data_IF_132169667954
#
_entry.id   IF_132169667954
#
_cell.length_a   1.000
_cell.length_b   1.000
_cell.length_c   1.000
_cell.angle_alpha   90.00
_cell.angle_beta   90.00
_cell.angle_gamma   90.00
#
_symmetry.space_group_name_H-M   'P 1'
#
loop_
_entity.id
_entity.type
_entity.pdbx_description
1 polymer ?
#
# COMPACT_ATOMS: atom_id res chain seq x y z
N UNK A 1 28.29 -22.76 2.48
CA UNK A 1 28.74 -21.06 1.70
C UNK A 1 27.81 -20.24 2.15
N UNK A 2 26.89 -20.24 3.16
CA UNK A 2 26.29 -19.28 3.68
C UNK A 2 25.42 -19.09 2.87
N UNK A 3 25.35 -18.92 1.33
CA UNK A 3 24.19 -18.18 0.59
C UNK A 3 22.75 -19.20 0.15
N UNK A 4 21.94 -18.71 0.10
CA UNK A 4 20.65 -19.28 0.23
C UNK A 4 20.63 -19.83 -1.66
N UNK A 5 20.83 -20.63 -1.94
CA UNK A 5 20.61 -21.03 -3.44
C UNK A 5 18.60 -21.36 -4.22
N UNK A 6 19.25 -21.46 -5.09
CA UNK A 6 17.68 -21.32 -6.17
C UNK A 6 16.72 -22.59 -5.25
N UNK A 7 17.58 -23.58 -4.66
CA UNK A 7 16.92 -24.80 -3.84
C UNK A 7 16.08 -24.35 -2.39
N UNK A 8 16.95 -23.53 -1.80
CA UNK A 8 16.47 -22.88 -0.65
C UNK A 8 15.49 -21.59 -0.95
N UNK A 9 15.78 -20.76 -1.99
CA UNK A 9 14.08 -20.02 -2.08
C UNK A 9 13.28 -20.82 -2.55
N UNK A 10 13.41 -21.72 -3.42
CA UNK A 10 12.09 -22.54 -3.34
C UNK A 10 11.57 -23.12 -2.70
N UNK A 11 12.44 -23.67 -1.55
CA UNK A 11 11.71 -24.37 -0.12
C UNK A 11 10.81 -23.10 0.89
N UNK A 12 12.10 -22.11 0.74
CA UNK A 12 11.18 -20.97 1.86
C UNK A 12 10.00 -20.38 0.75
N UNK A 13 9.64 -20.32 -0.60
CA UNK A 13 8.73 -19.83 -1.16
C UNK A 13 7.12 -19.67 -0.76
N UNK A 14 7.20 -20.81 0.19
CA UNK A 14 5.66 -21.43 0.65
C UNK A 14 5.16 -20.40 1.73
N UNK A 15 6.38 -19.99 2.44
CA UNK A 15 6.62 -19.25 3.50
C UNK A 15 6.48 -17.66 3.76
N UNK A 16 7.11 -16.98 2.76
CA UNK A 16 6.76 -16.05 1.86
C UNK A 16 5.61 -15.69 1.08
N UNK A 17 4.57 -16.40 0.63
CA UNK A 17 3.72 -16.55 -0.40
C UNK A 17 2.55 -16.80 0.53
N UNK A 18 2.85 -17.63 1.97
CA UNK A 18 1.43 -17.74 3.01
C UNK A 18 0.73 -19.35 2.06
N UNK A 19 0.65 -20.08 1.00
CA UNK A 19 0.43 -21.22 0.33
C UNK A 19 1.13 -22.06 0.19
N UNK A 20 0.84 -23.36 -0.10
CA UNK A 20 1.54 -24.62 -0.97
C UNK A 20 0.17 -24.65 -1.89
N UNK A 21 0.51 -25.01 -2.91
CA UNK A 21 -0.02 -25.99 -4.47
C UNK A 21 -0.06 -27.49 -4.69
N UNK A 22 -0.63 -27.96 -4.62
CA UNK A 22 -0.65 -29.82 -4.53
C UNK A 22 -1.68 -30.00 -5.74
N UNK A 23 -1.24 -31.14 -6.23
CA UNK A 23 -1.85 -32.07 -7.17
C UNK A 23 -2.51 -32.96 -6.31
N UNK A 24 -4.06 -32.84 -6.90
CA UNK A 24 -5.12 -33.73 -6.10
C UNK A 24 -5.23 -35.07 -5.92
N UNK A 25 -4.52 -36.24 -5.15
CA UNK A 25 -5.06 -37.35 -5.56
C UNK A 25 -6.27 -38.33 -5.07
N UNK A 26 -5.94 -39.58 -4.78
CA UNK A 26 -6.75 -40.13 -5.00
C UNK A 26 -6.59 -40.33 -3.21
N UNK A 27 -7.91 -40.52 -2.47
CA UNK A 27 -7.79 -40.37 -0.99
C UNK A 27 -7.63 -38.71 -0.51
N UNK A 28 -7.71 -37.68 -1.35
CA UNK A 28 -7.04 -36.47 -0.65
C UNK A 28 -8.96 -35.68 -0.15
N UNK A 29 -8.84 -35.78 0.86
CA UNK A 29 -9.97 -34.54 1.50
C UNK A 29 -9.47 -32.96 1.84
N UNK A 30 -10.60 -32.64 2.12
CA UNK A 30 -10.17 -30.85 2.39
C UNK A 30 -10.43 -31.11 3.77
N UNK A 31 -10.31 -31.90 4.81
CA UNK A 31 -10.52 -32.11 6.23
C UNK A 31 -9.19 -32.79 6.34
N UNK A 32 -8.44 -33.93 5.80
CA UNK A 32 -7.23 -34.69 6.38
C UNK A 32 -6.05 -33.56 5.22
N UNK A 33 -5.89 -33.02 4.00
CA UNK A 33 -5.07 -31.54 3.85
C UNK A 33 -5.06 -30.44 5.27
N UNK A 34 -6.33 -29.96 5.40
CA UNK A 34 -6.00 -28.96 6.75
C UNK A 34 -5.43 -29.45 7.65
N UNK A 35 -5.83 -30.63 8.59
CA UNK A 35 -5.11 -31.23 9.33
C UNK A 35 -2.95 -31.27 8.79
N UNK A 36 -3.23 -31.95 7.61
CA UNK A 36 -2.00 -32.39 7.26
C UNK A 36 -0.84 -30.86 7.40
N UNK A 37 -1.31 -29.80 6.96
CA UNK A 37 -0.62 -28.28 6.83
C UNK A 37 -1.30 -27.39 7.78
N UNK A 38 -2.19 -28.03 8.84
CA UNK A 38 -2.24 -26.84 9.79
C UNK A 38 -3.35 -25.95 9.74
N UNK A 39 -4.27 -26.02 8.61
CA UNK A 39 -4.77 -25.30 8.34
C UNK A 39 -6.62 -25.08 8.08
N UNK A 40 -6.99 -24.64 7.72
CA UNK A 40 -8.94 -24.72 8.35
C UNK A 40 -9.43 -25.32 7.13
N UNK A 41 -10.59 -26.40 6.94
CA UNK A 41 -11.30 -26.62 5.93
C UNK A 41 -12.11 -25.27 5.02
N UNK A 42 -12.73 -24.18 5.95
CA UNK A 42 -12.88 -23.49 5.62
C UNK A 42 -11.64 -22.16 4.11
N UNK A 43 -10.67 -22.35 5.17
CA UNK A 43 -9.59 -21.65 4.31
C UNK A 43 -9.02 -22.29 3.25
N UNK A 44 -9.27 -23.56 2.82
CA UNK A 44 -8.85 -23.91 1.70
C UNK A 44 -10.32 -24.22 0.63
N UNK A 45 -11.39 -24.28 1.37
CA UNK A 45 -12.56 -23.69 0.32
C UNK A 45 -12.54 -22.24 -0.52
N UNK A 46 -12.55 -21.48 0.24
CA UNK A 46 -12.41 -19.68 0.25
C UNK A 46 -11.17 -19.94 -0.38
N UNK A 47 -10.15 -20.91 -0.71
CA UNK A 47 -9.14 -20.27 -2.00
C UNK A 47 -9.36 -21.47 -3.05
N UNK A 48 -10.37 -22.18 -3.22
CA UNK A 48 -10.23 -22.96 -4.04
C UNK A 48 -12.33 -22.83 -4.19
N UNK A 49 -12.91 -22.11 -4.66
CA UNK A 49 -14.10 -21.65 -4.75
C UNK A 49 -14.87 -22.80 -5.95
N UNK A 50 -14.26 -22.94 -7.26
CA UNK A 50 -14.80 -23.88 -7.77
C UNK A 50 -14.50 -25.57 -7.58
N UNK A 51 -13.88 -25.64 -6.61
CA UNK A 51 -13.80 -27.26 -6.18
C UNK A 51 -15.31 -27.30 -5.28
N UNK A 52 -15.66 -28.48 -5.54
CA UNK A 52 -16.67 -29.36 -5.21
C UNK A 52 -15.89 -30.39 -3.96
N UNK A 53 -15.71 -29.76 -2.52
CA UNK A 53 -15.44 -30.24 -1.30
C UNK A 53 -15.31 -32.01 -1.13
N UNK A 54 -16.67 -32.25 -1.67
CA UNK A 54 -17.45 -34.25 -1.85
C UNK A 54 -16.36 -34.90 -2.69
N UNK A 55 -16.21 -33.84 -4.13
CA UNK A 55 -16.30 -34.50 -5.30
C UNK A 55 -14.67 -34.18 -5.80
N UNK A 56 -13.37 -33.96 -4.99
CA UNK A 56 -11.87 -33.44 -5.54
C UNK A 56 -11.80 -34.23 -7.05
N UNK A 57 -11.97 -33.36 -8.13
CA UNK A 57 -11.06 -33.97 -9.25
C UNK A 57 -9.34 -34.07 -9.43
N UNK A 58 -9.44 -35.56 -9.44
CA UNK A 58 -7.68 -36.23 -9.38
C UNK A 58 -7.13 -35.26 -10.44
N UNK A 59 -6.00 -35.25 -10.73
CA UNK A 59 -4.70 -34.61 -11.10
C UNK A 59 -4.96 -32.73 -11.09
N UNK A 60 -5.45 -32.03 -10.57
CA UNK A 60 -5.75 -30.65 -10.52
C UNK A 60 -4.91 -29.95 -9.16
N UNK A 61 -4.84 -28.69 -9.54
CA UNK A 61 -4.13 -28.12 -8.85
C UNK A 61 -5.04 -27.70 -7.55
N UNK A 62 -4.90 -27.82 -6.02
CA UNK A 62 -5.42 -26.94 -5.16
C UNK A 62 -4.26 -26.01 -4.44
N UNK A 63 -4.86 -25.34 -4.30
CA UNK A 63 -4.06 -24.14 -2.93
C UNK A 63 -4.30 -24.19 -1.83
N UNK A 64 -3.65 -24.73 -0.88
CA UNK A 64 -3.59 -24.59 0.28
C UNK A 64 -3.11 -23.89 0.87
N UNK A 65 -3.62 -22.96 1.63
CA UNK A 65 -3.25 -21.73 2.50
C UNK A 65 -2.78 -22.10 3.95
N UNK A 66 -1.17 -21.40 4.64
CA UNK A 66 -0.99 -21.87 5.62
C UNK A 66 -1.39 -21.14 6.60
N UNK A 67 -0.95 -21.39 8.01
CA UNK A 67 -1.96 -21.28 9.41
C UNK A 67 -1.28 -20.00 9.87
N UNK A 68 -1.13 -18.82 9.39
CA UNK A 68 -0.30 -17.73 9.16
C UNK A 68 -0.72 -16.40 8.19
N UNK A 69 -0.73 -15.41 9.01
CA UNK A 69 -0.98 -14.19 8.18
C UNK A 69 -0.30 -13.95 6.65
N UNK A 70 -0.66 -13.71 5.44
CA UNK A 70 0.39 -13.50 4.39
C UNK A 70 1.28 -11.72 4.38
N UNK A 71 1.21 -11.26 5.76
CA UNK A 71 0.88 -9.64 5.46
C UNK A 71 2.04 -9.79 7.14
N UNK A 72 3.19 -10.17 6.92
CA UNK A 72 4.50 -10.47 8.37
C UNK A 72 4.51 -9.01 8.84
N UNK A 73 4.16 -9.14 10.09
CA UNK A 73 4.22 -7.72 11.25
C UNK A 73 5.70 -7.76 11.80
N UNK A 74 6.53 -8.55 11.27
CA UNK A 74 7.67 -8.07 12.58
C UNK A 74 9.23 -7.76 11.78
N UNK A 75 9.21 -7.91 10.12
CA UNK A 75 10.01 -7.48 9.38
C UNK A 75 9.93 -6.09 8.36
N UNK A 76 10.70 -5.97 7.82
CA UNK A 76 10.67 -4.70 7.41
C UNK A 76 10.45 -5.52 5.47
N UNK A 77 9.69 -4.18 5.04
CA UNK A 77 9.22 -4.72 4.03
C UNK A 77 10.58 -4.22 2.56
N UNK A 78 10.49 -5.30 1.88
CA UNK A 78 11.22 -5.24 0.12
C UNK A 78 10.44 -4.79 -0.84
N UNK A 79 10.64 -4.62 -2.08
CA UNK A 79 9.75 -5.04 -3.22
C UNK A 79 9.40 -5.70 -3.23
N UNK A 80 10.36 -7.00 -3.20
CA UNK A 80 10.32 -8.38 -3.37
C UNK A 80 9.51 -9.18 -2.61
N UNK A 81 9.43 -8.77 -1.25
CA UNK A 81 8.40 -9.13 -0.26
C UNK A 81 7.01 -8.78 -0.58
N UNK A 82 7.06 -7.08 -0.92
CA UNK A 82 5.43 -6.74 -1.20
C UNK A 82 5.18 -7.68 -2.45
N UNK A 83 5.89 -8.19 -3.73
CA UNK A 83 5.35 -9.14 -4.57
C UNK A 83 4.70 -10.79 -4.21
N UNK A 84 5.65 -11.03 -3.02
CA UNK A 84 4.65 -12.40 -3.02
C UNK A 84 3.99 -12.31 -2.22
N UNK A 85 3.83 -11.32 -1.01
CA UNK A 85 2.63 -11.15 0.16
C UNK A 85 1.38 -10.59 -1.47
N UNK A 86 1.26 -10.04 -2.30
CA UNK A 86 0.53 -9.57 -3.27
C UNK A 86 -0.10 -11.24 -3.75
N UNK A 87 1.20 -11.53 -4.24
CA UNK A 87 1.06 -12.92 -4.56
C UNK A 87 -0.02 -13.96 -4.04
N UNK A 88 0.38 -13.96 -2.75
CA UNK A 88 0.19 -14.53 -1.33
C UNK A 88 -1.65 -14.33 -1.25
N UNK A 89 -2.15 -12.96 -1.22
CA UNK A 89 -3.35 -12.53 -1.44
C UNK A 89 -4.36 -13.15 -2.09
N UNK A 90 -3.60 -12.62 -3.47
CA UNK A 90 -4.49 -12.82 -4.34
C UNK A 90 -4.54 -14.70 -4.30
N UNK A 91 -3.64 -15.62 -3.87
CA UNK A 91 -3.89 -16.71 -4.25
C UNK A 91 -4.98 -17.45 -3.23
N UNK A 92 -5.02 -16.94 -2.09
CA UNK A 92 -5.83 -17.11 -0.97
C UNK A 92 -7.05 -16.61 -0.47
N UNK A 93 -7.43 -15.82 -1.76
CA UNK A 93 -8.24 -14.94 -1.55
C UNK A 93 -8.31 -14.60 -3.27
N UNK A 94 -9.37 -15.28 -3.73
CA UNK A 94 -10.02 -15.38 -5.24
C UNK A 94 -10.58 -13.98 -5.44
N UNK A 95 -11.57 -13.57 -4.75
CA UNK A 95 -12.27 -11.98 -4.86
C UNK A 95 -11.15 -11.11 -5.15
N UNK A 96 -10.27 -11.10 -4.64
CA UNK A 96 -9.18 -10.02 -4.97
C UNK A 96 -8.30 -10.47 -6.22
N UNK A 97 -9.15 -9.39 -7.22
CA UNK A 97 -8.23 -8.83 -8.18
C UNK A 97 -6.56 -8.21 -8.33
N UNK A 98 -6.10 -8.62 -8.75
CA UNK A 98 -5.05 -7.78 -8.55
C UNK A 98 -4.49 -7.91 -10.21
N UNK A 99 -2.94 -6.37 -10.27
CA UNK A 99 -2.52 -6.28 -11.36
C UNK A 99 -1.24 -5.28 -11.21
N UNK A 100 -0.91 -4.73 -11.97
CA UNK A 100 0.16 -3.66 -12.50
C UNK A 100 -0.28 -2.60 -13.26
N UNK A 101 -0.06 -1.24 -12.41
CA UNK A 101 -0.46 -0.10 -13.02
C UNK A 101 0.73 0.81 -13.73
N UNK A 102 1.82 0.18 -13.56
CA UNK A 102 3.09 0.58 -14.10
C UNK A 102 4.19 0.05 -13.48
N UNK A 103 5.96 0.89 -13.93
CA UNK A 103 6.74 0.21 -13.52
C UNK A 103 7.75 1.37 -12.47
N UNK A 104 8.51 0.85 -11.45
CA UNK A 104 9.37 1.79 -11.21
C UNK A 104 10.18 2.25 -12.15
N UNK A 105 11.75 3.19 -11.59
CA UNK A 105 12.43 3.41 -12.30
C UNK A 105 13.19 2.14 -12.41
N UNK A 106 13.50 1.57 -11.34
CA UNK A 106 14.51 -0.01 -11.39
C UNK A 106 13.76 -1.17 -12.44
N UNK A 107 12.10 -0.51 -12.99
CA UNK A 107 11.15 -1.55 -13.39
C UNK A 107 10.94 -2.33 -12.71
N UNK A 108 10.39 -2.44 -11.26
CA UNK A 108 9.67 -2.72 -10.33
C UNK A 108 7.98 -2.67 -10.72
N UNK A 109 7.45 -4.02 -10.53
CA UNK A 109 6.10 -3.51 -10.53
C UNK A 109 5.36 -2.60 -9.29
N UNK A 110 4.41 -1.87 -9.94
CA UNK A 110 3.45 -1.05 -9.20
C UNK A 110 2.07 -1.51 -9.26
N UNK A 111 2.06 -2.30 -8.26
CA UNK A 111 0.93 -3.32 -7.62
C UNK A 111 -0.78 -2.51 -7.57
N UNK A 112 -1.33 -3.17 -8.00
CA UNK A 112 -2.78 -2.26 -7.57
C UNK A 112 -3.35 -3.98 -7.14
N UNK A 113 -4.45 -3.63 -6.02
CA UNK A 113 -5.11 -4.61 -6.09
C UNK A 113 -6.63 -3.98 -5.89
N UNK A 114 -7.86 -4.77 -6.33
CA UNK A 114 -9.38 -4.39 -6.64
C UNK A 114 -9.86 -5.48 -5.32
N UNK A 115 -10.87 -4.97 -4.84
CA UNK A 115 -11.50 -6.08 -4.14
C UNK A 115 -13.25 -5.18 -4.14
N UNK A 116 -14.84 -5.57 -4.07
CA UNK A 116 -15.84 -5.11 -4.07
C UNK A 116 -16.05 -5.44 -5.15
N UNK A 117 -17.39 -4.84 -5.80
CA UNK A 117 -18.12 -4.97 -7.22
C UNK A 117 -19.28 -3.83 -6.66
N UNK A 118 -19.19 -2.69 -5.95
CA UNK A 118 -20.42 -1.86 -5.86
C UNK A 118 -19.75 -0.27 -6.32
N UNK A 119 -21.22 0.11 -6.93
CA UNK A 119 -20.51 1.61 -7.71
C UNK A 119 -19.66 2.33 -7.27
N UNK A 120 -19.50 2.51 -5.99
CA UNK A 120 -18.83 4.02 -5.58
C UNK A 120 -17.47 3.49 -5.10
N UNK A 121 -16.62 3.96 -6.22
CA UNK A 121 -15.00 3.42 -6.12
C UNK A 121 -14.30 4.56 -5.11
N UNK A 122 -13.82 3.59 -4.39
CA UNK A 122 -12.40 4.28 -3.22
C UNK A 122 -11.09 3.88 -3.70
N UNK A 123 -10.48 5.02 -3.71
CA UNK A 123 -9.12 4.62 -4.17
C UNK A 123 -7.95 4.80 -2.78
N UNK A 124 -6.99 4.09 -2.36
CA UNK A 124 -5.91 4.39 -0.77
C UNK A 124 -4.59 3.61 -1.94
N UNK A 125 -3.38 4.74 -1.57
CA UNK A 125 -2.44 4.46 -1.82
C UNK A 125 -1.27 4.64 -0.37
N UNK A 126 -0.27 4.02 -0.73
CA UNK A 126 0.73 4.44 0.10
C UNK A 126 2.46 4.13 0.06
N UNK A 127 2.90 4.79 0.93
CA UNK A 127 4.61 4.69 0.65
C UNK A 127 5.25 5.86 -1.01
N UNK A 128 4.28 6.84 -1.06
CA UNK A 128 4.68 8.07 -1.53
C UNK A 128 6.27 8.40 -1.52
N UNK A 129 6.71 8.21 -0.13
CA UNK A 129 8.05 8.35 0.45
C UNK A 129 8.62 7.42 0.52
N UNK A 130 10.04 6.79 0.44
CA UNK A 130 10.67 5.62 0.47
C UNK A 130 10.72 5.17 1.89
N UNK A 131 11.05 5.97 2.67
CA UNK A 131 11.47 6.08 4.09
C UNK A 131 9.70 5.93 5.27
N UNK A 132 8.70 6.24 4.45
CA UNK A 132 7.40 6.32 5.18
C UNK A 132 6.77 4.23 4.79
N UNK A 133 7.77 3.44 4.50
CA UNK A 133 7.53 2.40 3.98
C UNK A 133 6.73 1.32 4.70
N UNK A 134 6.47 2.07 5.92
CA UNK A 134 5.79 1.36 7.16
C UNK A 134 3.98 1.25 6.70
N UNK A 135 3.69 2.20 6.01
CA UNK A 135 2.28 2.20 5.12
C UNK A 135 2.40 1.31 4.25
N UNK A 136 2.74 0.35 3.15
CA UNK A 136 2.97 -0.23 2.53
C UNK A 136 2.54 -1.61 3.82
N UNK A 137 2.71 -2.38 4.64
CA UNK A 137 2.35 -3.22 5.40
C UNK A 137 0.87 -3.16 6.23
N UNK A 138 1.12 -1.58 6.62
CA UNK A 138 -0.41 -1.32 7.03
C UNK A 138 -1.66 -1.40 5.79
N UNK A 139 -1.56 -0.88 4.87
CA UNK A 139 -2.80 -0.98 3.49
C UNK A 139 -2.84 -2.59 3.27
N UNK A 140 -1.90 -3.78 2.92
CA UNK A 140 -1.56 -4.82 2.36
C UNK A 140 -2.44 -5.21 3.85
N UNK A 141 -2.21 -5.11 5.16
CA UNK A 141 -2.89 -5.70 6.30
C UNK A 141 -4.75 -5.37 6.01
N UNK A 142 -4.64 -4.68 6.24
CA UNK A 142 -6.24 -3.89 6.13
C UNK A 142 -6.61 -4.80 5.12
N UNK A 143 -6.14 -5.05 3.27
CA UNK A 143 -6.66 -5.41 2.67
C UNK A 143 -6.81 -7.24 2.76
N UNK A 144 -5.84 -7.80 3.52
CA UNK A 144 -5.81 -9.09 3.95
C UNK A 144 -6.81 -9.09 4.93
N UNK A 145 -7.34 -8.50 6.14
CA UNK A 145 -8.54 -8.34 6.77
C UNK A 145 -9.87 -8.10 6.26
N UNK A 146 -10.09 -7.06 5.43
CA UNK A 146 -11.38 -7.39 4.46
C UNK A 146 -11.71 -8.39 3.97
N UNK A 147 -10.34 -9.41 2.98
CA UNK A 147 -10.52 -10.58 2.05
C UNK A 147 -10.99 -11.57 3.23
N UNK A 148 -10.41 -11.57 4.48
CA UNK A 148 -10.83 -12.62 5.43
C UNK A 148 -12.31 -12.84 5.65
N UNK A 149 -12.63 -11.43 6.11
CA UNK A 149 -13.93 -11.20 6.54
C UNK A 149 -14.99 -11.43 5.53
N UNK A 150 -14.47 -11.09 4.66
CA UNK A 150 -15.72 -11.29 3.23
C UNK A 150 -15.78 -12.66 2.81
N UNK A 151 -14.62 -13.61 3.68
CA UNK A 151 -14.98 -15.10 3.29
C UNK A 151 -15.33 -15.56 3.85
N UNK A 152 -15.33 -15.14 5.64
CA UNK A 152 -16.24 -15.89 6.53
C UNK A 152 -17.60 -15.11 7.11
N UNK A 153 -17.97 -14.22 6.14
CA UNK A 153 -18.93 -13.05 6.41
C UNK A 153 -19.03 -12.37 7.46
N UNK A 154 -17.91 -12.30 7.83
CA UNK A 154 -17.79 -11.21 9.25
C UNK A 154 -18.15 -10.14 9.64
N UNK A 155 -18.04 -9.21 10.55
CA UNK A 155 -18.03 -7.98 10.68
C UNK A 155 -16.41 -7.24 10.78
N UNK A 156 -16.23 -6.17 10.59
CA UNK A 156 -14.99 -5.51 10.41
C UNK A 156 -15.81 -3.72 11.36
N UNK A 157 -15.37 -3.45 12.57
CA UNK A 157 -15.48 -2.16 12.85
C UNK A 157 -17.34 -2.04 13.04
N UNK A 158 -17.74 -3.08 13.58
CA UNK A 158 -19.27 -3.34 13.53
C UNK A 158 -19.60 -2.79 12.17
N UNK A 159 -19.40 -3.49 11.05
CA UNK A 159 -19.97 -3.27 9.55
C UNK A 159 -19.72 -4.91 8.74
N UNK A 160 -20.94 -5.12 8.73
CA UNK A 160 -20.62 -6.26 7.48
C UNK A 160 -20.09 -5.99 6.42
N UNK A 161 -18.61 -7.31 6.13
CA UNK A 161 -18.08 -6.75 5.05
C UNK A 161 -18.23 -6.91 3.63
N UNK A 162 -19.18 -7.96 3.54
CA UNK A 162 -20.03 -8.27 2.43
C UNK A 162 -21.41 -7.13 1.74
N UNK A 163 -21.72 -6.68 2.54
CA UNK A 163 -22.86 -5.85 2.68
C UNK A 163 -22.14 -4.59 2.40
N UNK A 164 -20.95 -4.16 2.87
CA UNK A 164 -19.78 -2.84 2.88
C UNK A 164 -19.42 -3.24 0.97
N UNK A 165 -18.93 -4.07 0.98
CA UNK A 165 -17.82 -4.30 -0.35
C UNK A 165 -19.14 -4.72 -1.62
N UNK A 166 -20.61 -4.80 -1.39
CA UNK A 166 -21.76 -4.53 -2.56
C UNK A 166 -21.68 -3.26 -2.60
N UNK A 167 -21.58 -2.15 -1.88
CA UNK A 167 -21.95 -0.68 -2.23
C UNK A 167 -20.41 -0.19 -2.71
N UNK A 168 -19.14 -0.58 -2.62
CA UNK A 168 -18.08 -0.32 -3.07
C UNK A 168 -17.28 -1.23 -3.99
N UNK A 169 -16.34 -1.12 -4.44
CA UNK A 169 -14.74 -1.06 -5.25
C UNK A 169 -14.40 -0.61 -4.68
N UNK A 170 -12.83 -1.14 -3.51
CA UNK A 170 -12.46 -0.72 -3.47
C UNK A 170 -10.97 -1.07 -4.28
N UNK A 171 -10.02 0.09 -4.35
CA UNK A 171 -8.77 0.22 -5.15
C UNK A 171 -7.63 0.61 -4.55
N UNK A 172 -6.58 -0.30 -4.02
CA UNK A 172 -5.17 -0.09 -3.37
C UNK A 172 -4.15 -0.38 -4.29
N UNK A 173 -2.85 0.71 -3.77
CA UNK A 173 -1.76 0.87 -4.59
C UNK A 173 -0.74 0.59 -3.57
N UNK A 174 -0.41 -0.58 -2.98
CA UNK A 174 0.52 -0.70 -1.53
C UNK A 174 2.10 0.07 -1.34
N UNK A 175 2.25 0.49 -2.57
CA UNK A 175 3.88 0.78 -2.86
C UNK A 175 3.62 1.60 -4.00
N UNK A 176 4.36 3.13 -3.99
CA UNK A 176 4.08 3.83 -4.86
C UNK A 176 5.65 4.15 -5.15
N UNK A 177 6.41 4.07 -4.15
CA UNK A 177 8.22 3.90 -4.58
C UNK A 177 9.00 3.03 -4.00
N UNK A 178 8.37 1.61 -4.67
CA UNK A 178 9.09 0.58 -4.51
C UNK A 178 10.77 0.40 -4.41
N UNK A 179 11.54 1.06 -5.30
CA UNK A 179 12.53 0.92 -5.38
C UNK A 179 13.50 2.14 -4.46
N UNK A 180 12.86 3.31 -3.97
CA UNK A 180 13.16 3.90 -2.49
C UNK A 180 13.20 3.47 -1.44
N UNK A 181 11.61 2.25 -1.04
CA UNK A 181 11.47 1.10 0.15
C UNK A 181 12.68 0.36 0.33
N UNK A 182 13.53 -0.51 -0.86
CA UNK A 182 14.32 -1.23 -1.03
C UNK A 182 15.85 -0.34 -0.81
N UNK A 183 15.69 0.80 -1.09
CA UNK A 183 16.86 1.45 -0.39
C UNK A 183 16.81 1.89 0.82
N UNK A 184 16.12 2.37 1.66
CA UNK A 184 16.01 2.54 3.15
C UNK A 184 16.08 1.28 3.91
N UNK A 185 15.20 -0.01 3.43
CA UNK A 185 15.17 -1.34 4.14
C UNK A 185 16.10 -2.19 3.64
N UNK A 186 17.51 -1.55 3.18
CA UNK A 186 18.86 -2.32 2.55
C UNK A 186 18.55 -3.68 1.53
N UNK A 187 17.56 -3.44 0.60
CA UNK A 187 17.37 -4.51 0.10
C UNK A 187 18.12 -4.10 -1.67
N UNK A 188 18.29 -2.94 -2.26
CA UNK A 188 19.16 -2.82 -2.94
C UNK A 188 20.48 -3.39 -3.21
N UNK A 189 21.22 -3.62 -4.31
CA UNK A 189 22.44 -3.96 -4.57
C UNK A 189 23.59 -2.76 -4.38
N UNK A 190 24.58 -3.22 -4.04
CA UNK A 190 25.74 -2.15 -3.65
C UNK A 190 25.55 -1.00 -4.88
N UNK A 191 25.87 -1.32 -6.09
CA UNK A 191 25.96 0.11 -7.05
C UNK A 191 25.18 0.26 -6.99
N UNK A 192 23.99 0.37 -6.97
CA UNK A 192 22.49 0.89 -6.86
C UNK A 192 22.69 1.96 -5.80
N UNK A 193 22.91 1.59 -4.37
CA UNK A 193 23.11 2.11 -3.10
C UNK A 193 24.19 3.01 -2.81
N UNK A 194 25.45 2.90 -3.85
CA UNK A 194 26.87 3.38 -3.77
C UNK A 194 26.01 5.10 -4.85
N UNK A 195 25.50 4.80 -5.63
CA UNK A 195 24.69 5.97 -6.73
C UNK A 195 23.63 6.92 -5.89
N UNK A 196 23.11 6.06 -5.30
CA UNK A 196 22.07 6.93 -3.90
C UNK A 196 23.11 7.78 -3.15
N UNK A 197 23.91 6.85 -2.36
CA UNK A 197 25.02 7.44 -1.41
C UNK A 197 25.78 8.64 -1.88
N UNK A 198 26.05 8.85 -3.24
CA UNK A 198 27.07 9.85 -3.90
C UNK A 198 25.57 11.01 -3.95
N UNK A 199 24.66 11.01 -4.29
CA UNK A 199 23.79 11.94 -4.33
C UNK A 199 23.69 12.71 -2.59
N UNK A 200 23.26 11.49 -1.85
CA UNK A 200 23.16 12.04 -0.61
C UNK A 200 24.49 12.57 0.08
N UNK A 201 25.59 12.64 -0.08
CA UNK A 201 26.43 13.49 -0.02
C UNK A 201 26.62 14.99 -0.43
N UNK A 202 25.87 15.20 -1.47
CA UNK A 202 25.29 16.86 -1.27
C UNK A 202 24.55 17.52 -0.40
N UNK A 203 23.85 16.51 0.46
CA UNK A 203 23.10 17.05 1.46
C UNK A 203 23.12 16.41 2.82
N UNK A 204 24.38 16.93 3.20
CA UNK A 204 24.85 16.06 4.78
C UNK A 204 23.85 16.07 5.77
N UNK A 205 23.18 16.98 5.82
CA UNK A 205 22.44 17.19 7.04
C UNK A 205 21.00 16.29 6.87
N UNK A 206 20.96 15.78 5.45
CA UNK A 206 19.89 14.53 5.85
C UNK A 206 20.20 12.93 5.90
N UNK A 207 19.85 12.51 7.25
CA UNK A 207 20.33 11.19 7.48
C UNK A 207 19.96 10.25 6.23
N UNK A 208 21.38 9.45 5.54
CA UNK A 208 21.40 8.42 5.12
C UNK A 208 21.31 6.94 5.43
N UNK A 209 20.81 5.83 5.09
CA UNK A 209 19.55 6.69 4.30
C UNK A 209 17.96 6.35 4.95
N UNK A 210 17.72 6.90 6.13
CA UNK A 210 16.97 6.88 6.88
C UNK A 210 15.95 7.87 6.16
N UNK A 211 16.91 9.07 6.19
CA UNK A 211 16.20 10.59 5.70
C UNK A 211 15.99 10.28 4.39
N UNK A 212 15.96 9.39 3.76
CA UNK A 212 15.70 9.31 1.83
C UNK A 212 14.37 9.40 1.68
N UNK A 213 13.67 10.44 1.05
CA UNK A 213 11.99 10.23 0.84
C UNK A 213 11.69 10.25 -0.46
N UNK A 214 12.30 11.02 -1.50
CA UNK A 214 12.64 10.61 -2.83
C UNK A 214 12.82 9.31 -3.76
N UNK A 215 12.20 8.63 -5.18
CA UNK A 215 12.41 8.02 -6.01
C UNK A 215 14.20 7.93 -5.87
N UNK A 216 14.51 6.95 -6.81
CA UNK A 216 16.15 6.85 -6.76
C UNK A 216 16.85 7.76 -8.29
N UNK A 217 15.75 8.61 -8.50
CA UNK A 217 16.30 9.81 -9.28
C UNK A 217 16.40 11.17 -8.25
N UNK A 218 16.44 11.02 -7.21
CA UNK A 218 15.84 12.10 -6.05
C UNK A 218 14.94 13.29 -6.43
N UNK A 219 13.68 12.33 -6.52
CA UNK A 219 12.70 13.27 -7.02
C UNK A 219 11.36 12.78 -6.09
N UNK A 220 10.95 13.71 -5.15
CA UNK A 220 10.41 13.76 -4.14
C UNK A 220 8.32 13.77 -4.91
N UNK A 221 8.18 12.56 -5.02
CA UNK A 221 7.30 12.38 -5.51
C UNK A 221 5.90 12.22 -5.33
N UNK A 222 5.40 13.38 -4.12
CA UNK A 222 4.55 13.65 -3.73
C UNK A 222 4.80 15.05 -3.88
N UNK A 223 5.66 15.65 -4.55
CA UNK A 223 5.58 16.85 -5.52
C UNK A 223 5.97 17.41 -6.77
N UNK A 224 5.32 15.84 -7.45
CA UNK A 224 5.57 15.80 -8.84
C UNK A 224 4.22 15.93 -9.50
N UNK A 225 3.45 16.18 -9.06
CA UNK A 225 1.71 16.32 -9.68
C UNK A 225 1.60 17.86 -9.72
N UNK A 226 0.55 17.63 -11.05
CA UNK A 226 0.33 18.72 -11.44
C UNK A 226 -0.75 20.00 -10.75
N UNK A 227 -0.48 20.16 -9.57
CA UNK A 227 -1.44 20.75 -8.79
C UNK A 227 -0.51 21.63 -8.22
N UNK A 228 -0.40 23.34 -8.79
CA UNK A 228 0.59 24.26 -8.68
C UNK A 228 2.02 24.12 -8.09
N UNK A 229 2.62 23.35 -8.93
CA UNK A 229 4.11 22.40 -9.40
C UNK A 229 4.83 23.33 -9.43
N UNK A 230 4.68 24.74 -9.99
CA UNK A 230 5.41 26.03 -10.32
C UNK A 230 5.38 26.82 -9.03
N UNK A 231 4.80 26.48 -7.88
CA UNK A 231 4.54 27.81 -6.89
C UNK A 231 5.63 26.37 -6.45
N UNK A 232 5.41 25.17 -5.69
CA UNK A 232 5.92 23.95 -4.86
C UNK A 232 7.52 24.44 -5.25
N UNK A 233 7.82 24.73 -6.66
CA UNK A 233 9.26 24.27 -7.12
C UNK A 233 9.80 25.78 -6.73
N UNK A 234 9.28 26.96 -6.87
CA UNK A 234 9.61 28.48 -6.26
C UNK A 234 9.90 28.12 -4.76
N UNK A 235 9.11 27.63 -3.95
CA UNK A 235 9.09 27.61 -2.59
C UNK A 235 10.45 26.43 -2.10
N UNK A 236 10.80 24.82 -2.91
CA UNK A 236 11.92 24.70 -3.09
C UNK A 236 12.87 24.92 -3.16
N UNK A 237 12.96 25.44 -4.45
CA UNK A 237 14.25 26.43 -5.02
C UNK A 237 14.92 27.65 -3.88
N UNK A 238 13.63 28.47 -3.42
CA UNK A 238 14.15 29.14 -2.06
C UNK A 238 14.77 28.79 -0.89
N UNK A 239 14.17 27.02 -0.88
CA UNK A 239 14.70 26.39 0.77
C UNK A 239 16.25 25.76 0.10
N UNK A 240 16.37 26.01 -1.33
CA UNK A 240 18.07 25.22 -1.23
C UNK A 240 17.90 24.14 -2.27
N UNK A 241 16.55 23.96 -2.64
CA UNK A 241 16.45 21.95 -3.93
C UNK A 241 16.29 22.56 -4.91
N UNK A 242 17.33 22.54 -5.99
CA UNK A 242 16.72 22.90 -7.10
C UNK A 242 17.30 21.53 -8.25
N UNK A 243 18.28 20.89 -7.49
CA UNK A 243 18.55 19.24 -8.38
C UNK A 243 18.61 17.93 -7.73
N UNK A 244 18.14 16.82 -7.98
CA UNK A 244 18.13 16.01 -7.61
C UNK A 244 18.75 15.53 -6.52
N UNK A 245 17.47 15.37 -5.07
CA UNK A 245 18.36 15.16 -3.47
C UNK A 245 17.30 13.91 -3.18
N UNK A 246 17.74 13.52 -1.65
CA UNK A 246 16.92 12.80 -0.90
C UNK A 246 15.97 13.25 -0.77
N UNK A 247 15.19 14.61 -0.60
CA UNK A 247 13.81 14.33 -0.28
C UNK A 247 13.62 16.02 -1.09
N UNK A 248 12.33 16.79 -1.50
CA UNK A 248 12.01 17.83 -2.06
C UNK A 248 12.20 18.36 -2.74
N UNK A 249 13.42 17.67 -4.02
CA UNK A 249 13.17 18.03 -5.16
C UNK A 249 11.60 17.77 -5.93
N UNK A 250 11.09 18.64 -6.80
CA UNK A 250 10.00 18.44 -7.05
C UNK A 250 10.01 17.99 -8.85
N UNK A 251 11.00 17.85 -9.18
CA UNK A 251 11.49 17.03 -10.51
C UNK A 251 11.61 18.23 -11.80
N UNK A 252 11.91 18.11 -12.85
CA UNK A 252 12.34 18.60 -14.09
C UNK A 252 10.93 19.41 -14.03
N UNK A 253 9.85 18.07 -14.10
CA UNK A 253 8.60 19.00 -15.03
C UNK A 253 7.54 17.65 -14.02
N UNK A 254 6.24 18.45 -14.10
CA UNK A 254 4.95 17.68 -13.18
C UNK A 254 5.00 16.36 -13.94
N UNK A 255 4.88 15.12 -12.91
CA UNK A 255 4.43 14.07 -14.05
C UNK A 255 5.90 13.28 -14.70
N UNK A 256 6.99 13.74 -14.60
CA UNK A 256 8.30 13.44 -15.21
C UNK A 256 8.74 11.69 -14.33
N UNK A 257 8.50 11.16 -13.35
CA UNK A 257 8.87 10.33 -12.48
C UNK A 257 7.28 9.42 -13.50
N UNK A 258 8.24 8.07 -13.81
CA UNK A 258 7.35 6.61 -13.82
C UNK A 258 6.24 6.46 -12.87
N UNK A 259 6.51 6.55 -11.36
CA UNK A 259 5.60 6.09 -10.45
C UNK A 259 4.42 7.11 -10.40
N UNK A 260 4.76 8.52 -10.17
CA UNK A 260 3.82 9.65 -9.70
C UNK A 260 3.31 9.17 -11.64
N UNK A 261 3.09 9.07 -12.65
CA UNK A 261 2.80 9.44 -13.89
C UNK A 261 2.08 7.74 -13.94
N UNK A 262 2.32 7.00 -13.22
CA UNK A 262 1.44 5.89 -13.75
C UNK A 262 0.28 5.81 -12.61
N UNK A 263 0.45 6.38 -11.37
CA UNK A 263 -0.10 6.58 -10.30
C UNK A 263 -1.13 7.61 -10.92
N UNK A 264 -0.97 8.28 -11.43
CA UNK A 264 -1.77 9.56 -12.22
C UNK A 264 -3.16 9.15 -13.23
N UNK A 265 -1.92 8.01 -14.00
CA UNK A 265 -2.73 7.37 -15.02
C UNK A 265 -4.05 6.44 -14.25
N UNK A 266 -3.64 5.74 -13.15
CA UNK A 266 -4.60 5.13 -12.73
C UNK A 266 -5.51 5.37 -12.32
N UNK A 267 -5.59 6.89 -11.41
CA UNK A 267 -6.55 7.53 -10.84
C UNK A 267 -7.37 7.91 -12.09
N UNK A 268 -7.17 8.70 -13.06
CA UNK A 268 -7.43 8.89 -14.34
C UNK A 268 -8.73 7.78 -14.84
N UNK A 269 -7.91 6.48 -14.77
CA UNK A 269 -8.86 5.09 -14.93
C UNK A 269 -10.28 5.16 -14.56
N UNK A 270 -9.56 4.77 -12.80
CA UNK A 270 -10.89 4.40 -12.24
C UNK A 270 -11.57 5.45 -11.76
N UNK A 271 -11.47 6.77 -12.26
CA UNK A 271 -11.79 7.99 -11.52
C UNK A 271 -12.42 7.50 -10.17
N UNK A 272 -11.96 8.05 -9.02
CA UNK A 272 -12.07 7.63 -7.80
C UNK A 272 -13.36 8.54 -7.09
N UNK A 273 -14.42 7.99 -6.22
CA UNK A 273 -15.08 8.92 -5.91
C UNK A 273 -14.45 9.34 -4.35
N UNK A 274 -13.61 8.73 -3.58
CA UNK A 274 -12.64 9.05 -2.38
C UNK A 274 -11.53 8.64 -2.88
N UNK A 275 -10.00 9.07 -2.13
CA UNK A 275 -8.89 8.87 -2.32
C UNK A 275 -8.59 9.44 -0.84
N UNK A 276 -7.73 8.24 -0.32
CA UNK A 276 -6.88 7.77 0.80
C UNK A 276 -5.30 8.21 0.43
N UNK A 277 -4.04 8.69 0.94
CA UNK A 277 -2.76 8.85 0.65
C UNK A 277 -2.35 8.53 2.41
N UNK A 278 -1.47 7.63 2.50
CA UNK A 278 -0.91 7.28 3.67
C UNK A 278 0.41 7.43 3.53
N UNK A 279 0.47 8.12 4.19
CA UNK A 279 2.12 9.02 4.84
C UNK A 279 2.19 8.64 6.44
N UNK A 280 3.37 9.03 6.83
CA UNK A 280 4.11 8.70 8.44
C UNK A 280 4.82 10.33 8.05
N UNK A 281 4.65 10.93 9.81
CA UNK A 281 3.94 10.80 10.94
C UNK A 281 3.38 11.78 11.30
N UNK A 282 2.42 11.51 12.09
CA UNK A 282 1.90 12.74 12.88
C UNK A 282 0.68 11.96 13.76
N UNK A 283 0.04 11.17 13.31
CA UNK A 283 -1.36 10.45 14.05
C UNK A 283 -2.51 11.43 13.35
N UNK A 284 -2.64 11.95 12.52
CA UNK A 284 -3.49 13.57 12.07
C UNK A 284 -3.67 13.05 10.77
N UNK A 285 -4.74 13.83 10.49
CA UNK A 285 -5.92 13.69 8.99
C UNK A 285 -5.38 14.72 8.89
N UNK A 286 -5.23 15.14 7.02
CA UNK A 286 -5.19 16.38 6.46
C UNK A 286 -6.23 16.11 5.41
N UNK A 287 -7.59 17.15 5.65
CA UNK A 287 -8.04 17.55 4.34
C UNK A 287 -7.93 18.61 3.00
N UNK A 288 -8.36 18.78 2.20
CA UNK A 288 -7.89 19.67 1.45
C UNK A 288 -7.95 20.78 2.13
N UNK A 289 -7.98 21.99 1.05
CA UNK A 289 -7.86 23.35 1.53
C UNK A 289 -9.59 23.67 1.60
N UNK A 290 -10.16 24.61 3.11
CA UNK A 290 -11.31 24.47 3.27
C UNK A 290 -12.10 25.17 2.29
N UNK A 291 -11.60 26.54 1.62
CA UNK A 291 -12.58 26.92 0.47
C UNK A 291 -12.63 25.90 -0.68
N UNK A 292 -12.17 24.94 -0.90
CA UNK A 292 -11.75 24.48 -2.19
C UNK A 292 -12.34 22.77 -1.92
N UNK A 293 -12.78 22.63 -0.21
CA UNK A 293 -13.16 21.27 0.12
C UNK A 293 -14.45 20.83 -1.13
N UNK A 294 -14.41 19.63 -1.62
CA UNK A 294 -16.03 18.86 -2.07
C UNK A 294 -16.32 18.48 -0.99
N UNK A 295 -17.99 18.68 -0.85
CA UNK A 295 -19.05 18.48 -0.35
C UNK A 295 -18.85 17.30 0.46
N UNK A 296 -19.37 17.30 1.89
CA UNK A 296 -19.12 16.05 2.31
C UNK A 296 -17.64 15.98 3.08
N UNK A 297 -16.67 16.69 2.48
CA UNK A 297 -15.21 16.36 2.72
C UNK A 297 -14.96 16.75 4.48
N UNK A 298 -16.12 17.50 5.17
CA UNK A 298 -15.73 17.81 6.33
C UNK A 298 -16.29 16.98 7.35
N UNK A 299 -17.69 16.56 7.15
CA UNK A 299 -18.10 15.57 7.70
C UNK A 299 -17.43 13.86 7.71
N UNK A 300 -16.85 13.49 6.33
CA UNK A 300 -16.13 12.26 6.11
C UNK A 300 -14.53 12.86 6.92
N UNK A 301 -14.07 13.63 7.02
CA UNK A 301 -12.83 13.81 8.06
C UNK A 301 -13.41 14.12 9.57
N UNK A 302 -14.23 14.67 9.94
CA UNK A 302 -15.22 14.49 11.39
C UNK A 302 -15.14 12.78 11.61
N UNK A 303 -16.20 12.09 10.88
CA UNK A 303 -16.14 10.45 10.83
C UNK A 303 -14.80 9.97 11.11
N UNK A 304 -13.97 9.93 10.58
CA UNK A 304 -12.70 9.46 10.66
C UNK A 304 -11.84 9.84 11.65
N UNK A 305 -12.20 10.75 12.30
CA UNK A 305 -11.03 11.19 13.45
C UNK A 305 -11.88 10.68 14.55
N UNK A 306 -13.54 10.76 14.73
CA UNK A 306 -14.36 10.06 15.48
C UNK A 306 -13.35 8.62 16.03
N UNK A 307 -13.99 7.76 14.73
CA UNK A 307 -13.52 6.51 14.96
C UNK A 307 -11.90 6.39 15.02
N UNK A 308 -11.15 6.64 14.90
CA UNK A 308 -9.13 6.92 15.09
C UNK A 308 -8.95 7.48 16.36
N UNK A 309 -9.51 8.46 16.83
CA UNK A 309 -8.68 9.99 17.65
C UNK A 309 -7.90 10.72 16.80
N UNK A 310 -7.59 10.57 15.39
CA UNK A 310 -6.99 11.33 14.80
C UNK A 310 -7.14 12.51 14.69
N UNK A 311 -6.49 13.87 14.92
CA UNK A 311 -7.31 15.01 14.80
C UNK A 311 -7.41 15.82 13.49
N UNK A 312 -8.13 16.32 13.09
CA UNK A 312 -8.39 16.85 11.39
C UNK A 312 -7.63 18.30 11.81
N UNK A 313 -6.33 18.58 10.91
CA UNK A 313 -5.90 19.52 10.84
C UNK A 313 -5.70 20.22 9.40
N UNK A 314 -5.28 21.54 9.19
CA UNK A 314 -5.23 22.08 8.19
C UNK A 314 -3.56 21.54 7.50
N UNK A 315 -3.54 21.52 6.13
CA UNK A 315 -1.86 21.19 5.78
C UNK A 315 -0.93 22.38 6.10
N UNK A 316 -0.03 21.95 6.62
CA UNK A 316 1.29 23.08 6.67
C UNK A 316 1.25 23.53 5.38
N UNK A 317 1.64 24.82 5.32
CA UNK A 317 2.25 26.17 3.99
C UNK A 317 3.23 25.13 2.99
N UNK A 318 4.14 24.73 3.71
CA UNK A 318 5.28 24.10 3.40
C UNK A 318 5.35 22.89 2.67
N UNK A 319 3.73 22.24 2.89
CA UNK A 319 3.39 21.30 2.73
C UNK A 319 2.43 20.95 2.05
N UNK A 320 1.88 21.80 1.02
CA UNK A 320 0.58 22.12 0.43
C UNK A 320 0.43 22.43 -1.05
N UNK A 321 1.26 22.03 -1.59
CA UNK A 321 1.50 22.04 -3.35
C UNK A 321 2.17 20.62 -3.84
N UNK A 322 1.95 20.73 -5.34
CA UNK A 322 2.01 19.46 -6.20
C UNK A 322 2.37 17.32 -5.71
N UNK A 323 1.11 17.55 -4.50
CA UNK A 323 1.06 16.45 -3.37
C UNK A 323 -0.27 15.54 -4.50
N UNK A 324 -0.64 14.60 -4.65
CA UNK A 324 -1.31 13.88 -5.47
C UNK A 324 -2.86 14.12 -4.52
N UNK A 325 -2.54 14.16 -3.65
CA UNK A 325 -4.05 14.78 -2.88
C UNK A 325 -4.36 15.85 -3.37
N UNK A 326 -3.61 16.95 -3.51
CA UNK A 326 -4.12 18.05 -4.29
C UNK A 326 -3.98 17.82 -5.61
N UNK A 327 -3.83 16.91 -6.12
CA UNK A 327 -3.75 17.01 -7.93
C UNK A 327 -5.23 16.81 -7.56
N UNK A 328 -5.56 15.56 -6.75
CA UNK A 328 -6.81 14.71 -6.82
C UNK A 328 -8.03 15.76 -7.10
N UNK A 329 -7.66 16.59 -5.64
CA UNK A 329 -8.72 17.75 -5.63
C UNK A 329 -9.63 18.18 -6.37
N UNK A 330 -8.03 19.14 -7.07
CA UNK A 330 -8.06 19.73 -8.58
C UNK A 330 -8.86 18.91 -9.97
N UNK A 331 -8.23 18.01 -9.60
CA UNK A 331 -8.79 16.95 -11.21
C UNK A 331 -10.26 16.66 -10.98
N UNK A 332 -10.60 15.80 -9.65
CA UNK A 332 -11.50 15.18 -9.43
C UNK A 332 -12.69 16.01 -8.95
N UNK A 333 -12.61 17.06 -7.91
CA UNK A 333 -13.20 17.50 -7.22
C UNK A 333 -14.15 16.87 -6.28
N UNK A 334 -13.20 16.13 -5.60
CA UNK A 334 -14.07 14.54 -4.77
C UNK A 334 -12.81 14.46 -3.51
N UNK A 335 -13.48 14.38 -2.24
CA UNK A 335 -12.98 14.08 -1.35
C UNK A 335 -11.54 13.43 -1.36
N UNK A 336 -10.25 14.03 -0.76
CA UNK A 336 -9.56 13.29 -0.71
C UNK A 336 -8.34 13.69 0.48
N UNK A 337 -8.05 13.03 1.26
CA UNK A 337 -7.12 13.05 2.39
C UNK A 337 -5.84 12.50 2.47
N UNK A 338 -4.86 13.15 3.13
CA UNK A 338 -3.49 12.67 3.57
C UNK A 338 -3.86 11.82 5.07
N UNK A 339 -3.47 10.75 5.20
CA UNK A 339 -3.55 10.28 6.69
C UNK A 339 -1.85 10.11 6.99
N UNK A 340 -1.33 10.49 8.23
CA UNK A 340 -0.22 10.68 8.40
C UNK A 340 -0.20 9.85 9.80
N UNK A 341 0.25 8.50 9.74
CA UNK A 341 0.19 7.64 10.50
C UNK A 341 1.67 7.65 11.47
N UNK A 342 0.51 7.06 12.96
CA UNK A 342 2.11 7.20 13.77
C UNK A 342 3.27 8.48 14.26
N UNK A 343 3.93 8.15 15.48
CA UNK A 343 4.61 8.90 15.50
C UNK A 343 6.03 8.97 16.26
N UNK A 344 7.02 9.95 15.85
CA UNK A 344 8.45 9.76 16.08
C UNK A 344 8.85 10.12 14.87
N UNK A 345 10.32 9.67 14.62
CA UNK A 345 11.37 9.75 13.27
C UNK A 345 10.74 9.03 12.22
N UNK A 346 11.02 9.09 11.04
CA UNK A 346 11.37 7.97 9.71
C UNK A 346 12.13 7.44 9.75
N UNK A 347 12.70 5.66 9.27
CA UNK A 347 11.39 5.14 9.32
C UNK A 347 10.74 4.81 10.28
N UNK A 348 9.23 4.66 10.48
CA UNK A 348 8.87 4.21 12.24
C UNK A 348 9.47 2.91 12.03
N UNK A 349 9.21 2.23 13.46
CA UNK A 349 9.96 1.11 13.75
C UNK A 349 8.48 0.30 13.63
N UNK A 350 8.83 -1.24 13.04
CA UNK A 350 7.91 -2.29 13.13
C UNK A 350 6.86 -2.50 14.23
N UNK A 351 7.24 -2.16 15.55
CA UNK A 351 6.55 -1.92 16.76
C UNK A 351 5.37 -1.15 17.00
N UNK A 352 5.51 -0.54 16.64
CA UNK A 352 4.07 0.52 16.36
C UNK A 352 2.99 -0.10 14.53
N UNK A 353 3.52 -1.37 14.25
CA UNK A 353 2.83 -1.57 13.26
C UNK A 353 0.98 -2.38 13.89
N UNK A 354 0.81 -2.37 15.24
CA UNK A 354 0.02 -3.73 15.44
C UNK A 354 -1.09 -2.05 16.12
N UNK A 355 -0.20 -1.05 16.34
CA UNK A 355 -1.09 0.25 16.94
C UNK A 355 -1.86 0.70 15.58
N UNK A 356 -0.99 1.17 14.67
CA UNK A 356 -1.27 1.54 13.71
C UNK A 356 -2.61 0.57 12.62
N UNK A 357 -1.93 -0.42 12.59
CA UNK A 357 -3.59 -1.12 11.80
C UNK A 357 -4.74 -1.13 12.37
N UNK A 358 -4.63 -1.09 14.01
CA UNK A 358 -6.31 -0.82 14.74
C UNK A 358 -6.91 0.91 13.89
N UNK A 359 -6.18 1.51 13.88
CA UNK A 359 -6.35 3.50 13.55
C UNK A 359 -6.48 2.92 11.93
N UNK A 360 -5.99 2.62 11.34
CA UNK A 360 -6.20 2.73 10.22
C UNK A 360 -7.53 1.66 9.45
N UNK A 361 -7.63 1.17 10.28
CA UNK A 361 -8.77 -0.09 10.24
C UNK A 361 -9.96 1.01 10.33
N UNK A 362 -10.39 1.58 11.63
CA UNK A 362 -11.09 2.63 12.21
C UNK A 362 -11.33 3.56 10.88
N UNK A 363 -10.15 4.11 10.34
CA UNK A 363 -10.52 5.08 9.47
C UNK A 363 -10.66 4.96 8.27
N UNK A 364 -9.89 3.89 7.37
CA UNK A 364 -10.61 3.47 6.24
C UNK A 364 -11.83 2.80 6.23
N UNK A 365 -12.73 1.94 7.63
CA UNK A 365 -13.92 1.36 7.96
C UNK A 365 -14.61 2.68 7.43
N UNK A 366 -14.37 3.86 8.45
CA UNK A 366 -15.38 4.71 8.23
C UNK A 366 -15.38 5.41 6.85
N UNK A 367 -14.52 5.83 5.92
CA UNK A 367 -14.42 6.39 4.78
C UNK A 367 -14.73 5.26 3.76
N UNK A 368 -14.98 4.22 3.89
CA UNK A 368 -15.82 3.30 2.96
C UNK A 368 -17.46 3.69 3.14
N UNK A 369 -17.48 3.79 3.91
CA UNK A 369 -18.87 4.35 4.93
C UNK A 369 -19.76 5.22 4.63
N UNK A 370 -18.91 6.40 3.99
CA UNK A 370 -19.13 7.50 3.37
C UNK A 370 -19.73 7.27 2.33
#
# INVERSE_FOLDING_TARGET
>A
DGIAGARTHRALLPYYTGFVTRTIRAGDTFSALARQYGTSVDAIALANPYLDPERLPLGRALTIPLPFSVTPADIPYSSALIGYVVRGLAARYPMLAVGEFGRSVLGRPLWYLTLGSGPKLVFYNAAHHANEWITTPLLLTFCEQLCARLGDGGDMEGQNIRDLLSRVTLVLAPAVDPDGIDLVTGALDAETTAAAKALAENYPDIPFPSGWKANLRGVDLNLNYPARWETARRIKKEQGVCTPAPRDFVGFSPLDQPESAALAAVARCVHPDLMLALHTQGSVIYPGPAESAPAGSAALAAAMSEASGYPVEPVPEASANAGFKDWFLQCFRRPAFTIEMGIGENPLPMTQLPALCRALRAIMTAALLW
#
